data_IF_759713425127
#
_entry.id   IF_759713425127
#
_cell.length_a   1.000
_cell.length_b   1.000
_cell.length_c   1.000
_cell.angle_alpha   90.00
_cell.angle_beta   90.00
_cell.angle_gamma   90.00
#
_symmetry.space_group_name_H-M   'P 1'
#
loop_
_entity.id
_entity.type
_entity.pdbx_description
1 polymer ?
#
# COMPACT_ATOMS: atom_id res chain seq x y z
N UNK A 1 -23.01 41.19 -4.36
CA UNK A 1 -21.95 40.15 -3.85
C UNK A 1 -22.27 38.81 -4.42
N UNK A 2 -21.17 38.49 -5.04
CA UNK A 2 -21.45 36.40 -5.52
C UNK A 2 -21.37 36.14 -4.14
N UNK A 3 -22.31 35.06 -3.77
CA UNK A 3 -22.18 33.64 -3.08
C UNK A 3 -21.16 32.73 -2.85
N UNK A 4 -20.57 32.62 -1.63
CA UNK A 4 -18.94 32.11 -1.83
C UNK A 4 -19.24 30.46 -1.74
N UNK A 5 -20.75 30.15 -2.40
CA UNK A 5 -21.19 29.18 -1.71
C UNK A 5 -20.99 28.10 -3.60
N UNK A 6 -20.29 28.39 -4.00
CA UNK A 6 -19.75 28.22 -5.67
C UNK A 6 -17.89 27.27 -5.96
N UNK A 7 -17.42 26.90 -4.73
CA UNK A 7 -16.02 26.92 -4.71
C UNK A 7 -16.17 25.39 -4.24
N UNK A 8 -16.89 24.35 -3.68
CA UNK A 8 -16.65 22.85 -3.18
C UNK A 8 -15.84 22.52 -4.36
N UNK A 9 -15.05 21.81 -4.49
CA UNK A 9 -14.64 20.61 -5.44
C UNK A 9 -16.02 19.84 -5.48
N UNK A 10 -16.20 19.77 -6.89
CA UNK A 10 -17.30 18.25 -7.02
C UNK A 10 -16.45 17.23 -7.61
N UNK A 11 -15.75 17.08 -6.65
CA UNK A 11 -14.72 15.45 -6.42
C UNK A 11 -15.44 14.68 -5.46
N UNK A 12 -16.62 13.68 -6.53
CA UNK A 12 -16.67 12.18 -5.79
C UNK A 12 -15.90 11.81 -4.89
N UNK A 13 -15.98 11.75 -3.77
CA UNK A 13 -15.19 11.03 -3.16
C UNK A 13 -15.30 9.24 -3.18
N UNK A 14 -16.37 8.88 -3.98
CA UNK A 14 -17.46 7.85 -4.02
C UNK A 14 -17.44 7.23 -5.34
N UNK A 15 -16.35 7.13 -5.94
CA UNK A 15 -16.99 5.92 -7.12
C UNK A 15 -16.58 4.61 -7.31
N UNK A 16 -17.58 3.95 -7.91
CA UNK A 16 -17.76 2.98 -7.99
C UNK A 16 -17.87 1.70 -7.35
N UNK A 17 -18.41 2.45 -5.95
CA UNK A 17 -18.29 1.49 -4.52
C UNK A 17 -16.61 1.80 -4.03
N UNK A 18 -16.02 2.63 -4.03
CA UNK A 18 -14.67 2.67 -3.65
C UNK A 18 -14.75 4.33 -2.63
N UNK A 19 -14.19 4.26 -1.77
CA UNK A 19 -14.09 5.39 -0.52
C UNK A 19 -12.82 5.97 -0.48
N UNK A 20 -12.69 7.00 -1.30
CA UNK A 20 -11.30 7.77 -1.36
C UNK A 20 -11.72 9.32 -0.50
N UNK A 21 -10.23 9.68 0.16
CA UNK A 21 -10.30 10.60 1.25
C UNK A 21 -10.66 11.86 0.95
N UNK A 22 -10.04 12.11 -0.58
CA UNK A 22 -10.22 13.28 -0.96
C UNK A 22 -9.93 13.41 -2.56
N UNK A 23 -10.38 14.16 -3.66
CA UNK A 23 -10.72 14.12 -4.92
C UNK A 23 -9.18 13.66 -5.30
N UNK A 24 -7.97 14.16 -4.77
CA UNK A 24 -6.66 13.86 -5.47
C UNK A 24 -6.47 12.73 -5.35
N UNK A 25 -6.77 12.21 -4.42
CA UNK A 25 -6.71 10.18 -3.98
C UNK A 25 -7.19 9.59 -5.67
N UNK A 26 -8.42 10.07 -5.83
CA UNK A 26 -8.91 9.52 -7.12
C UNK A 26 -8.09 9.41 -8.13
N UNK A 27 -7.32 10.63 -8.33
CA UNK A 27 -6.68 10.78 -9.45
C UNK A 27 -5.23 10.23 -9.31
N UNK A 28 -5.11 10.10 -8.02
CA UNK A 28 -3.41 9.49 -7.62
C UNK A 28 -3.68 7.82 -8.23
N UNK A 29 -5.06 7.58 -7.53
CA UNK A 29 -5.05 6.00 -7.78
C UNK A 29 -5.03 5.75 -8.71
N UNK A 30 -6.15 6.49 -9.68
CA UNK A 30 -5.86 6.25 -10.87
C UNK A 30 -4.57 5.81 -11.94
N UNK A 31 -3.94 6.99 -11.40
CA UNK A 31 -2.42 6.82 -12.31
C UNK A 31 -1.59 5.68 -11.95
N UNK A 32 -2.04 5.69 -10.62
CA UNK A 32 -0.75 4.39 -9.93
C UNK A 32 -1.21 3.05 -10.31
N UNK A 33 -2.58 2.82 -10.24
CA UNK A 33 -2.94 1.89 -10.98
C UNK A 33 -2.90 1.66 -12.88
N UNK A 34 -3.04 2.89 -13.19
CA UNK A 34 -2.19 2.48 -14.83
C UNK A 34 -0.76 2.50 -15.36
N UNK A 35 -0.13 2.83 -13.93
CA UNK A 35 1.51 2.86 -14.05
C UNK A 35 1.53 1.38 -13.81
N UNK A 36 1.18 0.63 -12.93
CA UNK A 36 1.30 -0.62 -12.43
C UNK A 36 0.91 -1.91 -13.60
N UNK A 37 -0.16 -1.22 -14.14
CA UNK A 37 -0.81 -2.25 -15.13
C UNK A 37 -0.50 -2.27 -16.57
N UNK A 38 -0.21 -0.91 -16.75
CA UNK A 38 0.40 -0.53 -18.63
C UNK A 38 1.87 -0.66 -18.66
N UNK A 39 2.72 0.16 -17.24
CA UNK A 39 3.92 0.89 -17.71
C UNK A 39 5.08 0.06 -16.87
N UNK A 40 4.70 -1.32 -16.48
CA UNK A 40 5.23 -2.28 -15.67
C UNK A 40 5.87 -1.74 -14.30
N UNK A 41 4.95 -0.93 -13.98
CA UNK A 41 5.95 0.11 -12.54
C UNK A 41 5.62 -1.21 -11.44
N UNK A 42 6.05 -0.96 -10.48
CA UNK A 42 5.80 -1.24 -9.16
C UNK A 42 5.42 -0.49 -8.05
N UNK A 43 4.56 -0.76 -7.48
CA UNK A 43 3.84 0.21 -6.31
C UNK A 43 4.46 0.28 -4.85
N UNK A 44 4.70 1.14 -4.35
CA UNK A 44 4.92 1.61 -2.86
C UNK A 44 3.63 1.98 -1.81
N UNK A 45 2.79 1.44 -1.54
CA UNK A 45 1.82 2.20 -0.58
C UNK A 45 2.51 2.48 0.67
N UNK A 46 2.17 3.83 1.42
CA UNK A 46 2.67 3.81 2.84
C UNK A 46 1.65 4.97 3.63
N UNK A 47 1.89 4.36 4.76
CA UNK A 47 1.05 5.29 5.56
C UNK A 47 1.28 5.15 6.87
N UNK A 48 1.19 6.22 7.96
CA UNK A 48 1.39 5.78 9.40
C UNK A 48 0.32 5.24 9.94
N UNK A 49 -0.62 5.15 9.23
CA UNK A 49 -1.76 4.55 10.07
C UNK A 49 -2.25 2.85 9.39
N UNK A 50 -1.80 2.10 9.73
CA UNK A 50 -2.52 0.48 8.85
C UNK A 50 -4.29 0.82 8.89
N UNK A 51 -5.03 1.42 9.70
CA UNK A 51 -6.42 1.45 9.09
C UNK A 51 -6.35 2.04 7.86
N UNK A 52 -5.37 2.87 6.98
CA UNK A 52 -5.07 3.83 6.10
C UNK A 52 -4.51 2.78 5.30
N UNK A 53 -3.15 2.20 5.22
CA UNK A 53 -2.80 1.15 4.25
C UNK A 53 -4.37 -0.13 3.94
N UNK A 54 -4.61 -0.72 5.25
CA UNK A 54 -5.45 -1.55 4.60
C UNK A 54 -6.73 -1.30 4.08
N UNK A 55 -7.16 0.01 4.07
CA UNK A 55 -8.06 0.80 3.31
C UNK A 55 -7.96 0.55 1.93
N UNK A 56 -6.83 1.47 1.43
CA UNK A 56 -6.55 1.74 0.20
C UNK A 56 -5.85 -0.19 -0.59
N UNK A 57 -4.97 -0.52 0.17
CA UNK A 57 -4.33 -1.79 0.19
C UNK A 57 -5.72 -2.70 -0.42
N UNK A 58 -6.67 -2.82 0.33
CA UNK A 58 -8.04 -3.31 -0.77
C UNK A 58 -8.43 -3.09 -1.36
N UNK A 59 -8.74 -1.61 -1.59
CA UNK A 59 -9.06 -1.16 -3.11
C UNK A 59 -8.01 -1.23 -4.23
N UNK A 60 -6.73 -1.30 -4.18
CA UNK A 60 -6.22 -1.25 -4.50
C UNK A 60 -5.94 -2.63 -5.47
N UNK A 61 -6.06 -3.62 -4.49
CA UNK A 61 -6.59 -5.18 -4.62
C UNK A 61 -7.57 -5.36 -5.50
N UNK A 62 -8.24 -5.09 -5.40
CA UNK A 62 -9.51 -5.68 -5.56
C UNK A 62 -9.73 -4.82 -7.16
N UNK A 63 -9.58 -3.58 -7.26
CA UNK A 63 -8.85 -2.68 -9.11
C UNK A 63 -8.51 -4.17 -9.54
N UNK A 64 -7.20 -4.29 -9.51
CA UNK A 64 -5.92 -5.28 -9.51
C UNK A 64 -6.72 -6.34 -10.32
N UNK A 65 -7.58 -7.16 -9.29
CA UNK A 65 -8.34 -7.88 -9.95
C UNK A 65 -9.36 -8.25 -10.94
N UNK A 66 -10.32 -6.94 -10.35
CA UNK A 66 -11.42 -6.98 -11.61
C UNK A 66 -10.62 -6.54 -12.83
N UNK A 67 -10.26 -5.48 -13.16
CA UNK A 67 -9.31 -4.65 -14.11
C UNK A 67 -8.17 -5.39 -14.53
N UNK A 68 -7.36 -5.37 -13.72
CA UNK A 68 -6.02 -5.51 -14.80
C UNK A 68 -5.88 -6.48 -15.90
N UNK A 69 -6.68 -7.59 -15.82
CA UNK A 69 -6.52 -8.83 -16.94
C UNK A 69 -4.84 -9.49 -16.64
N UNK A 70 -4.35 -9.64 -15.26
CA UNK A 70 -3.01 -10.14 -14.57
C UNK A 70 -3.87 -11.04 -13.88
N UNK A 71 -2.83 -11.98 -13.68
CA UNK A 71 -2.94 -12.76 -12.28
C UNK A 71 -2.27 -11.85 -11.14
N UNK A 72 -3.25 -11.99 -10.35
CA UNK A 72 -3.51 -11.07 -9.55
C UNK A 72 -2.82 -11.57 -7.98
N UNK A 73 -1.61 -12.29 -7.14
CA UNK A 73 -1.68 -12.89 -5.61
C UNK A 73 -1.55 -11.68 -4.51
N UNK A 74 -2.07 -12.19 -3.58
CA UNK A 74 -1.60 -11.36 -2.11
C UNK A 74 -0.69 -12.37 -1.23
N UNK A 75 0.54 -11.78 -0.82
CA UNK A 75 1.39 -12.50 -0.60
C UNK A 75 2.20 -12.05 0.70
N UNK A 76 1.96 -12.82 1.51
CA UNK A 76 2.82 -12.38 3.28
C UNK A 76 4.19 -12.87 3.29
N UNK A 77 4.74 -12.58 3.40
CA UNK A 77 6.25 -13.04 3.56
C UNK A 77 6.35 -13.41 5.05
N UNK A 78 6.86 -15.04 5.54
CA UNK A 78 7.06 -15.01 6.78
C UNK A 78 8.20 -15.05 6.60
N UNK A 79 9.10 -15.31 5.86
CA UNK A 79 10.56 -15.18 6.00
C UNK A 79 10.88 -14.56 4.43
N UNK A 80 12.88 -14.63 4.33
CA UNK A 80 13.37 -14.06 3.02
C UNK A 80 13.70 -15.27 2.58
N UNK A 81 13.33 -16.96 3.03
CA UNK A 81 13.47 -18.08 1.95
C UNK A 81 12.87 -18.24 1.90
N UNK A 82 11.27 -17.75 2.18
CA UNK A 82 9.70 -17.96 1.85
C UNK A 82 9.76 -17.52 0.48
N UNK A 83 9.96 -16.05 0.44
CA UNK A 83 10.50 -15.74 -0.69
C UNK A 83 10.93 -15.71 -1.80
N UNK A 84 12.44 -16.60 -1.65
CA UNK A 84 13.45 -16.57 -2.37
C UNK A 84 12.56 -18.65 -3.16
N UNK A 85 12.27 -19.14 -2.13
CA UNK A 85 11.68 -20.35 -2.67
C UNK A 85 10.35 -20.21 -3.63
N UNK A 86 9.86 -19.09 -3.25
CA UNK A 86 8.02 -18.63 -4.20
C UNK A 86 8.76 -18.39 -5.46
N UNK A 87 9.46 -17.75 -5.44
CA UNK A 87 10.70 -17.14 -6.73
C UNK A 87 11.22 -18.32 -7.52
N UNK A 88 12.23 -19.06 -7.04
CA UNK A 88 12.62 -20.42 -7.43
C UNK A 88 11.42 -21.15 -8.41
N UNK A 89 9.96 -21.22 -7.34
CA UNK A 89 9.15 -22.12 -8.38
C UNK A 89 8.47 -20.85 -9.58
N UNK A 90 8.41 -19.91 -9.93
CA UNK A 90 7.88 -19.10 -10.71
C UNK A 90 9.05 -19.14 -11.70
N UNK A 91 10.65 -19.21 -11.82
CA UNK A 91 11.76 -19.21 -12.54
C UNK A 91 11.84 -20.85 -13.21
N UNK A 92 11.35 -21.86 -12.29
CA UNK A 92 11.41 -23.14 -12.64
C UNK A 92 10.33 -23.43 -13.49
N UNK A 93 9.50 -22.78 -13.75
CA UNK A 93 8.28 -22.76 -15.11
C UNK A 93 8.74 -22.17 -15.90
N UNK A 94 9.99 -21.53 -16.30
CA UNK A 94 10.32 -20.89 -17.23
C UNK A 94 12.20 -21.05 -18.30
N UNK A 95 11.92 -20.97 -19.58
CA UNK A 95 12.99 -21.19 -19.87
C UNK A 95 14.40 -20.46 -19.50
N UNK A 96 15.76 -20.22 -19.44
CA UNK A 96 16.56 -19.31 -19.42
C UNK A 96 16.29 -18.15 -19.83
N UNK A 97 16.18 -18.55 -21.65
CA UNK A 97 16.00 -17.61 -22.31
C UNK A 97 14.84 -16.59 -21.76
N UNK A 98 13.78 -17.25 -21.69
CA UNK A 98 12.07 -16.53 -20.97
C UNK A 98 12.77 -15.81 -20.00
N UNK A 99 13.37 -16.25 -18.74
CA UNK A 99 13.53 -15.34 -18.16
C UNK A 99 14.04 -14.35 -17.74
N UNK A 100 15.19 -14.36 -19.00
CA UNK A 100 16.07 -13.10 -19.20
C UNK A 100 15.64 -12.25 -20.13
N UNK A 101 14.28 -12.56 -20.72
CA UNK A 101 12.93 -11.50 -22.07
C UNK A 101 14.08 -11.71 -22.81
N UNK A 102 15.03 -12.73 -23.10
CA UNK A 102 15.43 -12.92 -24.37
C UNK A 102 13.85 -13.21 -25.70
N UNK A 103 13.07 -14.13 -25.25
CA UNK A 103 12.23 -14.55 -25.61
C UNK A 103 11.12 -13.53 -25.60
N UNK A 104 10.07 -13.50 -26.08
CA UNK A 104 8.42 -12.80 -25.86
C UNK A 104 7.81 -13.70 -24.70
N UNK A 105 8.09 -13.43 -23.49
CA UNK A 105 7.54 -14.72 -22.59
C UNK A 105 6.09 -14.35 -22.70
N UNK A 106 5.45 -16.14 -23.20
CA UNK A 106 3.97 -16.20 -23.34
C UNK A 106 3.44 -15.83 -21.76
N UNK A 107 4.04 -15.88 -20.86
CA UNK A 107 3.50 -15.67 -19.22
C UNK A 107 2.43 -14.58 -19.06
N UNK A 108 0.77 -14.75 -18.89
CA UNK A 108 0.80 -13.26 -18.39
C UNK A 108 1.23 -12.78 -17.68
N UNK A 109 1.03 -11.45 -17.85
CA UNK A 109 1.81 -10.50 -16.74
C UNK A 109 1.25 -10.55 -15.02
N UNK A 110 2.12 -10.56 -14.39
CA UNK A 110 1.29 -11.56 -12.75
C UNK A 110 1.97 -9.57 -11.56
N UNK A 111 0.51 -9.72 -10.94
CA UNK A 111 0.88 -9.31 -9.66
C UNK A 111 1.02 -9.35 -8.16
N UNK A 112 1.84 -9.20 -7.47
CA UNK A 112 2.25 -9.41 -6.04
C UNK A 112 1.97 -8.49 -5.20
N UNK A 113 0.84 -8.81 -4.62
CA UNK A 113 0.44 -7.48 -3.53
C UNK A 113 1.19 -8.20 -2.46
N UNK A 114 2.35 -7.73 -1.40
CA UNK A 114 2.87 -7.68 -0.95
C UNK A 114 2.72 -6.80 0.56
N UNK A 115 1.87 -7.77 1.44
CA UNK A 115 1.31 -7.34 2.91
C UNK A 115 1.84 -7.49 3.60
N UNK A 116 2.06 -6.74 4.73
CA UNK A 116 3.59 -6.68 5.48
C UNK A 116 4.83 -7.42 5.47
N UNK A 117 5.96 -6.51 4.27
CA UNK A 117 6.89 -6.92 4.11
C UNK A 117 7.65 -7.15 5.52
N UNK A 118 7.30 -6.70 6.55
CA UNK A 118 8.31 -6.55 7.50
C UNK A 118 9.51 -7.81 7.87
N UNK A 119 8.74 -8.79 7.97
CA UNK A 119 9.19 -10.27 7.76
C UNK A 119 10.55 -10.28 6.85
N UNK A 120 10.45 -9.52 5.91
CA UNK A 120 11.76 -9.02 4.77
C UNK A 120 12.68 -8.63 5.39
N UNK A 121 13.98 -9.13 5.65
CA UNK A 121 14.95 -8.58 5.84
C UNK A 121 15.72 -7.48 4.63
N UNK A 122 17.16 -7.25 4.88
CA UNK A 122 17.86 -5.85 4.01
C UNK A 122 18.18 -6.74 3.21
N UNK A 123 18.88 -7.92 3.66
CA UNK A 123 19.50 -9.11 2.39
C UNK A 123 18.14 -9.53 1.06
N UNK A 124 16.98 -10.09 1.67
CA UNK A 124 15.65 -10.73 1.05
C UNK A 124 14.94 -8.86 0.07
N UNK A 125 15.06 -8.02 0.58
CA UNK A 125 15.27 -6.75 -0.07
C UNK A 125 16.23 -6.55 -1.10
N UNK A 126 17.06 -6.48 -0.96
CA UNK A 126 18.17 -6.95 -1.79
C UNK A 126 17.88 -7.64 -3.10
N UNK A 127 17.62 -8.86 -2.44
CA UNK A 127 18.02 -10.01 -3.30
C UNK A 127 16.24 -9.82 -4.45
N UNK A 128 15.56 -9.51 -3.69
CA UNK A 128 13.72 -8.97 -4.27
C UNK A 128 13.77 -8.07 -5.74
N UNK A 129 15.17 -7.32 -5.12
CA UNK A 129 14.84 -6.01 -5.90
C UNK A 129 16.00 -6.58 -7.29
N UNK A 130 16.87 -7.39 -7.39
CA UNK A 130 17.79 -7.97 -8.35
C UNK A 130 17.35 -8.90 -8.69
N UNK A 131 16.07 -10.11 -8.77
CA UNK A 131 15.09 -10.89 -9.15
C UNK A 131 14.72 -10.32 -10.23
N UNK A 132 14.19 -9.28 -9.71
CA UNK A 132 12.95 -8.90 -10.69
C UNK A 132 14.02 -7.97 -11.69
N UNK A 133 15.16 -7.35 -11.51
CA UNK A 133 15.81 -6.58 -12.50
C UNK A 133 16.69 -7.49 -13.43
N UNK A 134 16.66 -8.58 -12.67
CA UNK A 134 18.30 -9.90 -13.88
C UNK A 134 17.07 -10.70 -14.33
N UNK A 135 15.58 -10.59 -14.08
CA UNK A 135 14.70 -11.89 -15.08
C UNK A 135 13.23 -10.81 -15.21
N UNK A 136 13.58 -10.09 -16.05
CA UNK A 136 12.53 -8.99 -16.69
C UNK A 136 11.26 -10.25 -17.33
N UNK A 137 12.03 -10.98 -17.79
CA UNK A 137 10.46 -12.10 -18.63
C UNK A 137 9.43 -12.36 -17.27
N UNK A 138 10.33 -12.77 -16.27
CA UNK A 138 9.34 -13.21 -15.21
C UNK A 138 7.88 -12.13 -15.79
N UNK A 139 7.82 -10.76 -15.94
CA UNK A 139 6.73 -10.02 -16.22
C UNK A 139 5.64 -9.71 -15.02
N UNK A 140 6.77 -9.57 -13.89
CA UNK A 140 6.08 -9.04 -11.85
C UNK A 140 5.90 -8.08 -11.87
N UNK A 141 5.12 -7.57 -11.37
CA UNK A 141 4.88 -6.24 -10.82
C UNK A 141 4.79 -6.40 -9.09
N UNK A 142 5.12 -5.64 -8.64
CA UNK A 142 4.85 -6.17 -6.90
C UNK A 142 4.17 -4.76 -6.58
N UNK A 143 3.09 -4.54 -5.78
CA UNK A 143 2.95 -3.85 -4.65
C UNK A 143 2.99 -4.05 -3.42
N UNK A 144 3.87 -3.30 -2.58
CA UNK A 144 4.38 -3.11 -1.28
C UNK A 144 2.93 -2.29 -0.56
N UNK A 145 2.32 -2.62 0.60
CA UNK A 145 1.51 -2.37 1.52
C UNK A 145 2.65 -1.98 2.75
N UNK A 146 3.05 -0.82 3.57
CA UNK A 146 4.15 -0.11 4.40
C UNK A 146 3.58 0.35 5.66
N UNK A 147 3.56 0.18 6.91
CA UNK A 147 3.17 1.31 7.52
C UNK A 147 4.04 2.41 7.89
N UNK A 148 5.44 1.83 7.79
CA UNK A 148 6.74 2.63 7.67
C UNK A 148 7.65 1.90 7.03
N UNK A 149 8.57 2.87 6.46
CA UNK A 149 9.60 2.07 5.30
C UNK A 149 11.25 1.93 6.49
N UNK A 150 11.63 1.10 6.96
CA UNK A 150 12.58 0.96 8.05
C UNK A 150 13.92 1.49 7.10
N UNK A 151 14.64 2.27 7.60
CA UNK A 151 16.19 2.70 6.98
C UNK A 151 16.62 1.70 6.44
N UNK A 152 16.95 0.43 6.98
CA UNK A 152 17.31 -0.58 6.45
C UNK A 152 16.96 -1.21 4.55
N UNK A 153 15.40 -0.72 4.61
CA UNK A 153 14.77 -1.22 3.38
C UNK A 153 15.04 0.12 2.51
N UNK A 154 15.21 1.29 2.60
CA UNK A 154 15.04 2.11 2.29
C UNK A 154 16.33 1.90 0.67
N UNK A 155 17.35 1.93 1.42
CA UNK A 155 18.27 1.89 0.04
C UNK A 155 18.34 0.22 -0.55
N UNK A 156 17.33 -0.54 -0.29
CA UNK A 156 17.11 -1.79 -1.20
C UNK A 156 15.54 -0.90 -2.10
N UNK A 157 15.00 -0.65 -1.60
CA UNK A 157 14.03 0.22 -2.34
C UNK A 157 14.47 1.13 -3.74
N UNK A 158 15.56 2.25 -3.36
CA UNK A 158 16.28 2.82 -4.24
C UNK A 158 16.75 2.16 -5.90
N UNK A 159 17.24 0.81 -5.26
CA UNK A 159 17.31 -0.22 -6.41
C UNK A 159 16.38 -0.56 -7.50
N UNK A 160 14.91 -0.40 -7.20
CA UNK A 160 13.96 0.14 -8.22
C UNK A 160 14.23 1.02 -9.37
N UNK A 161 14.44 1.81 -8.65
CA UNK A 161 14.98 3.62 -9.32
C UNK A 161 13.78 3.87 -9.83
N UNK A 162 13.45 4.49 -11.13
CA UNK A 162 12.25 4.94 -11.62
C UNK A 162 11.07 4.29 -11.93
N UNK A 163 11.27 2.85 -11.49
CA UNK A 163 10.11 1.68 -11.59
C UNK A 163 9.58 1.72 -10.69
N UNK A 164 10.16 2.32 -9.44
CA UNK A 164 9.21 2.28 -8.40
C UNK A 164 8.44 3.73 -7.87
N UNK A 165 6.96 3.29 -7.98
CA UNK A 165 6.21 4.14 -7.52
C UNK A 165 5.91 4.94 -6.37
N UNK A 166 6.13 5.58 -5.32
CA UNK A 166 5.99 5.86 -3.84
C UNK A 166 4.50 6.48 -3.82
N UNK A 167 3.85 6.03 -3.19
CA UNK A 167 2.69 6.74 -2.95
C UNK A 167 2.03 7.11 -1.07
N UNK A 168 2.84 7.92 -0.79
CA UNK A 168 2.25 8.35 0.93
C UNK A 168 0.75 8.43 0.93
N UNK A 169 -0.40 7.70 2.14
CA UNK A 169 -1.48 8.29 1.92
C UNK A 169 -1.57 8.70 3.39
N UNK A 170 -2.82 10.22 4.19
CA UNK A 170 -2.64 10.30 4.90
C UNK A 170 -3.90 10.41 5.14
N UNK A 171 -4.42 9.83 6.64
CA UNK A 171 -5.78 9.74 7.11
C UNK A 171 -6.49 11.07 6.83
N UNK A 172 -8.02 11.23 6.31
CA UNK A 172 -8.76 12.34 6.51
C UNK A 172 -9.06 13.16 7.30
N UNK A 173 -8.73 14.25 7.48
CA UNK A 173 -9.18 15.78 8.40
C UNK A 173 -10.37 15.54 9.16
N UNK A 174 -10.82 16.28 9.76
CA UNK A 174 -12.19 16.19 10.53
C UNK A 174 -13.18 16.96 9.33
N UNK A 175 -12.33 17.79 8.42
CA UNK A 175 -13.40 18.65 7.21
C UNK A 175 -13.77 17.55 6.22
N UNK A 176 -13.04 16.74 6.08
CA UNK A 176 -12.81 15.92 4.92
C UNK A 176 -13.66 14.51 5.18
N UNK A 177 -13.71 13.88 6.67
CA UNK A 177 -14.65 13.35 7.35
C UNK A 177 -16.01 13.45 7.08
N UNK A 178 -15.72 14.83 7.71
CA UNK A 178 -17.61 15.51 7.16
C UNK A 178 -17.94 15.81 6.04
N UNK A 179 -17.31 15.68 5.01
CA UNK A 179 -17.73 15.81 3.63
C UNK A 179 -17.86 14.30 3.20
N UNK A 180 -17.40 13.30 3.88
CA UNK A 180 -17.85 12.34 3.39
C UNK A 180 -18.75 11.73 3.59
N UNK A 181 -19.17 12.02 5.10
CA UNK A 181 -20.54 11.70 5.75
C UNK A 181 -21.46 12.27 4.97
N UNK A 182 -21.52 13.57 4.53
CA UNK A 182 -22.71 14.39 3.46
C UNK A 182 -22.78 13.34 2.58
N UNK A 183 -21.75 13.28 1.78
CA UNK A 183 -21.55 12.58 0.43
C UNK A 183 -22.36 10.79 0.94
N UNK A 184 -21.67 10.35 1.67
CA UNK A 184 -22.22 8.69 1.80
C UNK A 184 -23.46 8.99 2.07
N UNK A 185 -24.43 9.97 2.61
CA UNK A 185 -25.89 10.10 3.06
C UNK A 185 -26.91 10.16 1.69
N UNK A 186 -25.94 11.54 0.83
CA UNK A 186 -26.59 12.10 -0.32
C UNK A 186 -26.44 10.63 -1.12
N UNK A 187 -25.41 9.41 -1.47
CA UNK A 187 -25.45 8.27 -1.73
C UNK A 187 -25.93 7.41 -1.51
N UNK A 188 -26.45 7.18 -0.49
CA UNK A 188 -26.98 5.77 0.52
C UNK A 188 -25.53 5.15 0.60
N UNK A 189 -24.55 5.30 0.82
CA UNK A 189 -23.57 4.76 1.34
C UNK A 189 -22.58 5.08 2.71
N UNK A 190 -24.09 5.35 3.29
CA UNK A 190 -23.36 6.35 4.55
C UNK A 190 -22.64 5.17 5.85
N UNK A 191 -23.05 3.83 5.86
CA UNK A 191 -23.07 2.73 6.45
C UNK A 191 -21.43 2.42 5.99
N UNK A 192 -21.18 2.11 4.69
CA UNK A 192 -19.60 2.04 4.31
C UNK A 192 -19.02 3.36 4.80
N UNK A 193 -19.30 4.31 4.89
CA UNK A 193 -17.98 5.24 5.08
C UNK A 193 -18.04 5.29 6.38
N UNK A 194 -18.90 5.39 6.86
CA UNK A 194 -18.80 5.22 8.68
C UNK A 194 -17.76 4.08 9.46
N UNK A 195 -18.31 3.12 8.46
CA UNK A 195 -17.25 1.68 8.81
C UNK A 195 -15.63 2.13 8.73
N UNK A 196 -15.30 2.30 7.22
CA UNK A 196 -14.09 3.19 7.22
C UNK A 196 -13.83 3.58 8.02
N UNK A 197 -14.16 4.81 7.97
CA UNK A 197 -13.85 6.03 8.92
C UNK A 197 -13.77 5.70 10.74
N UNK A 198 -14.25 4.80 11.69
CA UNK A 198 -14.64 4.21 12.80
C UNK A 198 -13.42 3.05 12.26
N UNK A 199 -12.68 2.74 11.93
CA UNK A 199 -11.54 1.81 11.91
C UNK A 199 -10.48 2.55 11.53
N UNK A 200 -10.27 3.97 10.80
CA UNK A 200 -9.42 4.68 10.65
C UNK A 200 -9.22 5.24 12.21
N UNK A 201 -10.12 6.15 12.01
CA UNK A 201 -10.12 6.59 14.22
C UNK A 201 -9.70 5.98 14.94
N UNK A 202 -9.68 4.60 15.31
CA UNK A 202 -9.38 3.76 16.29
C UNK A 202 -7.98 3.40 15.93
N UNK A 203 -7.35 3.62 14.75
CA UNK A 203 -5.87 3.25 14.21
C UNK A 203 -5.03 4.48 14.70
N UNK A 204 -5.64 5.47 14.22
CA UNK A 204 -5.14 7.00 15.19
C UNK A 204 -5.05 6.94 16.34
N UNK A 205 -5.97 6.83 16.90
CA UNK A 205 -6.23 7.18 18.26
C UNK A 205 -4.99 6.27 19.18
N UNK A 206 -5.61 5.20 18.71
CA UNK A 206 -3.77 3.95 19.44
C UNK A 206 -2.76 4.04 19.40
N UNK A 207 -2.48 5.28 18.31
CA UNK A 207 -0.96 5.54 17.81
C UNK A 207 -0.73 6.97 18.61
N UNK A 208 -2.05 7.70 19.25
CA UNK A 208 -2.03 9.07 19.75
C UNK A 208 -1.77 8.87 21.42
N UNK A 209 -1.80 7.70 21.67
CA UNK A 209 -1.65 7.63 23.59
C UNK A 209 -0.52 6.65 23.46
N UNK A 210 0.66 7.61 23.64
CA UNK A 210 2.34 7.67 24.11
C UNK A 210 2.15 6.57 25.59
N UNK A 211 2.75 5.52 25.68
CA UNK A 211 3.37 5.04 27.24
C UNK A 211 3.43 5.57 27.94
N UNK A 212 1.83 6.08 28.72
CA UNK A 212 1.68 6.94 30.03
C UNK A 212 2.43 5.39 31.13
N UNK A 213 2.40 4.55 30.59
CA UNK A 213 2.83 3.33 31.80
C UNK A 213 4.31 3.28 32.42
N UNK A 214 5.11 3.92 31.59
CA UNK A 214 6.60 4.03 32.24
C UNK A 214 7.44 4.95 32.85
N UNK A 215 6.54 5.53 33.66
CA UNK A 215 7.32 6.73 34.71
C UNK A 215 6.93 6.70 35.75
N UNK A 216 6.22 5.11 36.74
CA UNK A 216 5.73 5.44 38.19
C UNK A 216 6.54 4.33 38.86
N UNK A 217 7.71 4.15 39.07
CA UNK A 217 8.78 3.40 39.65
C UNK A 217 10.44 3.46 39.57
N UNK A 218 9.99 4.46 39.83
CA UNK A 218 11.98 5.00 40.22
C UNK A 218 12.09 5.67 41.61
N UNK A 219 12.23 5.10 42.55
CA UNK A 219 12.67 6.37 43.24
C UNK A 219 12.18 6.71 44.31
N UNK A 220 12.04 5.88 45.69
CA UNK A 220 12.11 6.33 47.07
C UNK A 220 13.18 5.01 48.25
N UNK A 221 14.27 5.05 47.66
CA UNK A 221 14.83 4.37 48.78
C UNK A 221 15.44 5.64 49.74
N UNK A 222 14.45 6.15 50.92
CA UNK A 222 15.13 7.08 51.73
C UNK A 222 15.93 6.39 52.86
N UNK A 223 17.68 6.12 53.06
CA UNK A 223 18.70 5.70 53.77
C UNK A 223 17.77 6.60 54.80
N UNK A 224 17.79 5.75 56.20
CA UNK A 224 17.76 6.46 57.45
C UNK A 224 18.80 5.60 57.90
N UNK A 225 20.32 6.64 57.96
CA UNK A 225 21.29 6.17 59.48
C UNK A 225 20.59 5.91 60.87
#
# INVERSE_FOLDING_TARGET
MPEFDDMLPQNLCLEGGEIFFRGADVTRFDRVFQAVVNDAQHLLITSQYDGVIDHYGKMMLNRLKMRSGMAVETYMPASTEALVERFNQLVNSMTVEQARGDEPSQTPGRIIVVNDPRAIDSDGWALLSRMITDFPGLNMRLVFLLDRIPESVEKALDRFGSRLLRWEVEPPNANEQLALRKEGMATGVEFQVERVLSRINQTVSQQLEPNLDNTTEAGLQIDVA
#
